data_IF_023476469648
#
_entry.id   IF_023476469648
#
_cell.length_a   1.000
_cell.length_b   1.000
_cell.length_c   1.000
_cell.angle_alpha   90.00
_cell.angle_beta   90.00
_cell.angle_gamma   90.00
#
_symmetry.space_group_name_H-M   'P 1'
#
loop_
_entity.id
_entity.type
_entity.pdbx_description
1 polymer ?
#
# COMPACT_ATOMS: atom_id res chain seq x y z
N UNK A 1 -6.05 -5.36 -2.95
CA UNK A 1 -4.63 -5.36 -2.91
C UNK A 1 -4.10 -6.35 -4.34
N UNK A 2 -2.92 -6.26 -4.92
CA UNK A 2 -2.61 -7.00 -6.05
C UNK A 2 -2.55 -8.64 -5.87
N UNK A 3 -2.33 -8.64 -7.19
CA UNK A 3 -2.15 -10.31 -7.45
C UNK A 3 -1.10 -10.70 -8.35
N UNK A 4 -0.44 -11.69 -7.72
CA UNK A 4 0.40 -12.43 -8.22
C UNK A 4 0.11 -12.95 -9.44
N UNK A 5 0.36 -13.13 -10.86
CA UNK A 5 -0.57 -14.05 -11.86
C UNK A 5 0.33 -14.95 -12.15
N UNK A 6 1.89 -14.40 -12.22
CA UNK A 6 2.75 -15.26 -12.76
C UNK A 6 4.25 -15.01 -11.89
N UNK A 7 5.09 -15.89 -11.61
CA UNK A 7 6.05 -15.52 -11.41
C UNK A 7 6.77 -13.86 -11.58
N UNK A 8 7.51 -12.97 -10.99
CA UNK A 8 7.98 -11.80 -10.74
C UNK A 8 7.11 -10.78 -11.61
N UNK A 9 5.38 -11.22 -11.72
CA UNK A 9 5.04 -10.36 -11.86
C UNK A 9 3.60 -10.08 -11.17
N UNK A 10 3.21 -8.85 -10.95
CA UNK A 10 2.29 -7.97 -9.79
C UNK A 10 1.49 -7.44 -10.69
N UNK A 11 0.23 -7.79 -10.70
CA UNK A 11 -0.95 -6.95 -11.32
C UNK A 11 -1.68 -6.18 -10.04
N UNK A 12 -1.38 -5.02 -9.99
CA UNK A 12 -1.85 -3.87 -8.96
C UNK A 12 -3.32 -3.10 -9.65
N UNK A 13 -3.93 -2.82 -9.20
CA UNK A 13 -5.20 -2.26 -9.57
C UNK A 13 -5.44 -1.24 -8.44
N UNK A 14 -5.91 0.22 -8.44
CA UNK A 14 -6.58 0.82 -7.33
C UNK A 14 -8.00 0.81 -7.38
N UNK A 15 -8.71 0.32 -6.27
CA UNK A 15 -9.96 1.14 -5.81
C UNK A 15 -10.18 2.23 -6.28
N UNK A 16 -11.24 2.34 -6.93
CA UNK A 16 -12.19 4.14 -6.84
C UNK A 16 -12.39 4.50 -5.77
N UNK A 17 -12.77 3.94 -4.36
CA UNK A 17 -12.59 4.41 -2.93
C UNK A 17 -11.02 4.97 -2.67
N UNK A 18 -9.95 4.50 -3.20
CA UNK A 18 -8.29 4.73 -2.84
C UNK A 18 -8.28 6.25 -4.10
N UNK A 19 -8.58 6.32 -5.13
CA UNK A 19 -8.81 7.12 -5.94
C UNK A 19 -9.16 8.36 -5.50
N UNK A 20 -10.60 7.97 -5.10
CA UNK A 20 -10.72 8.90 -4.37
C UNK A 20 -10.35 10.12 -3.16
N UNK A 21 -9.98 9.33 -1.81
CA UNK A 21 -8.74 9.47 -1.07
C UNK A 21 -7.34 10.22 -1.52
N UNK A 22 -6.80 9.22 -2.55
CA UNK A 22 -6.30 10.36 -2.23
C UNK A 22 -6.17 11.53 -3.52
N UNK A 23 -7.30 11.94 -4.04
CA UNK A 23 -7.46 13.15 -4.31
C UNK A 23 -7.72 14.29 -3.59
N UNK A 24 -8.20 13.62 -2.61
CA UNK A 24 -9.08 15.01 -1.06
C UNK A 24 -7.54 14.79 -0.52
N UNK A 25 -6.87 13.70 -0.63
CA UNK A 25 -5.14 14.34 0.18
C UNK A 25 -4.97 14.98 -0.61
N UNK A 26 -4.59 14.85 -1.49
CA UNK A 26 -4.12 15.65 -2.52
C UNK A 26 -4.76 17.18 -2.44
N UNK A 27 -5.48 17.46 -2.64
CA UNK A 27 -5.95 18.68 -2.22
C UNK A 27 -5.87 19.62 -0.96
N UNK A 28 -6.09 18.76 0.14
CA UNK A 28 -5.62 19.58 1.37
C UNK A 28 -4.28 19.15 1.45
N UNK A 29 -3.70 18.48 1.19
CA UNK A 29 -1.61 18.88 0.85
C UNK A 29 -1.57 20.51 0.13
N UNK A 30 -2.37 20.47 -1.21
CA UNK A 30 -2.41 22.01 -2.52
C UNK A 30 -2.55 22.63 -1.10
N UNK A 31 -3.95 22.93 -0.52
CA UNK A 31 -4.52 23.80 0.33
C UNK A 31 -3.39 24.13 1.63
N UNK A 32 -2.62 23.48 2.40
CA UNK A 32 -1.88 24.21 3.25
C UNK A 32 -0.48 24.34 2.16
N UNK A 33 0.12 24.05 1.67
CA UNK A 33 1.15 24.53 0.96
C UNK A 33 0.77 26.10 0.04
N UNK A 34 -0.37 26.42 -0.20
CA UNK A 34 -0.84 27.55 -0.63
C UNK A 34 -0.68 28.52 0.57
N UNK A 35 -1.65 28.27 1.72
CA UNK A 35 -1.70 28.54 2.94
C UNK A 35 -0.18 28.97 3.27
N UNK A 36 0.54 28.19 3.27
CA UNK A 36 1.81 28.46 3.84
C UNK A 36 2.52 29.60 2.80
N UNK A 37 1.85 29.97 2.04
CA UNK A 37 2.78 31.20 1.12
C UNK A 37 3.30 30.65 0.18
N UNK A 38 2.98 28.79 -0.20
CA UNK A 38 3.68 28.78 -1.71
C UNK A 38 3.29 29.12 -2.90
N UNK A 39 4.17 29.97 -3.85
CA UNK A 39 3.94 30.42 -4.83
C UNK A 39 3.95 29.74 -6.14
N UNK A 40 4.12 28.22 -6.14
CA UNK A 40 4.30 27.20 -6.81
C UNK A 40 4.27 26.41 -6.64
N UNK A 41 3.24 24.84 -6.72
CA UNK A 41 3.25 23.68 -6.33
C UNK A 41 3.93 22.82 -7.26
N UNK A 42 4.43 21.94 -7.71
CA UNK A 42 4.82 20.79 -8.51
C UNK A 42 4.88 19.10 -7.63
N UNK A 43 5.32 18.49 -8.95
CA UNK A 43 5.21 16.85 -8.70
C UNK A 43 5.77 16.14 -10.06
N UNK A 44 6.25 15.34 -9.72
CA UNK A 44 6.88 14.26 -10.87
C UNK A 44 6.02 13.97 -12.55
N UNK A 45 5.07 14.56 -12.27
CA UNK A 45 4.60 14.77 -13.59
C UNK A 45 3.60 15.93 -13.52
N UNK A 46 4.40 16.93 -13.50
CA UNK A 46 2.93 18.07 -13.90
C UNK A 46 3.07 18.77 -14.89
N UNK A 47 2.53 18.46 -16.01
CA UNK A 47 1.56 18.57 -17.04
C UNK A 47 0.44 18.22 -17.51
N UNK A 48 0.07 17.85 -16.83
CA UNK A 48 -1.62 17.16 -16.79
C UNK A 48 -1.95 17.53 -15.94
N UNK A 49 -3.78 17.75 -15.66
CA UNK A 49 -4.54 18.20 -14.25
C UNK A 49 -4.44 16.58 -13.18
N UNK A 50 -4.52 15.57 -13.35
CA UNK A 50 -4.67 14.76 -12.58
C UNK A 50 -3.86 13.44 -12.60
N UNK A 51 -2.60 13.52 -13.44
CA UNK A 51 -2.02 12.48 -12.98
C UNK A 51 -1.10 12.32 -12.66
N UNK A 52 -0.96 12.15 -11.16
CA UNK A 52 0.07 12.08 -10.05
C UNK A 52 0.69 10.69 -9.95
N UNK A 53 1.74 10.32 -9.65
CA UNK A 53 2.34 9.28 -9.69
C UNK A 53 2.36 8.14 -8.34
N UNK A 54 1.14 7.45 -8.44
CA UNK A 54 0.87 7.38 -7.17
C UNK A 54 2.18 5.91 -6.77
N UNK A 55 3.10 6.10 -6.17
CA UNK A 55 3.86 5.21 -6.16
C UNK A 55 4.25 5.04 -4.64
N UNK A 56 4.39 4.23 -4.10
CA UNK A 56 4.87 3.27 -2.66
C UNK A 56 6.33 2.68 -2.70
N UNK A 57 7.05 2.38 -2.02
CA UNK A 57 8.14 1.56 -1.40
C UNK A 57 7.20 0.74 -0.11
N UNK A 58 5.76 1.07 -0.04
CA UNK A 58 5.07 0.22 1.25
C UNK A 58 4.57 -0.76 0.57
N UNK A 59 4.96 -2.10 0.02
CA UNK A 59 4.42 -3.07 -0.33
C UNK A 59 3.80 -4.15 1.29
N UNK A 60 2.62 -4.73 1.21
CA UNK A 60 2.04 -5.44 2.42
C UNK A 60 1.68 -6.12 1.75
N UNK A 61 0.88 -7.30 2.81
CA UNK A 61 -0.24 -8.63 1.92
C UNK A 61 -0.61 -9.34 1.75
N UNK A 62 1.49 -9.50 1.13
CA UNK A 62 1.53 -10.79 0.46
C UNK A 62 1.92 -12.13 0.64
N UNK A 63 1.60 -12.11 2.11
CA UNK A 63 1.84 -13.43 2.96
C UNK A 63 0.98 -13.22 4.14
N UNK A 64 0.00 -12.67 3.71
CA UNK A 64 -0.96 -12.14 5.27
C UNK A 64 -1.35 -13.13 6.10
N UNK A 65 -1.34 -12.29 7.07
CA UNK A 65 -2.12 -13.26 8.72
C UNK A 65 -3.25 -13.33 8.38
N UNK A 66 -3.80 -14.66 8.59
CA UNK A 66 -5.26 -15.15 8.48
C UNK A 66 -5.99 -16.00 9.92
N UNK A 67 -7.24 -15.58 10.14
CA UNK A 67 -7.39 -16.57 11.75
C UNK A 67 -7.70 -17.95 10.79
N UNK A 68 -7.85 -18.39 9.81
CA UNK A 68 -7.80 -19.24 8.66
C UNK A 68 -6.93 -19.47 7.95
N UNK A 69 -6.37 -20.43 7.17
CA UNK A 69 -5.31 -20.97 5.88
C UNK A 69 -6.34 -20.54 4.64
N UNK A 70 -7.42 -20.47 4.65
CA UNK A 70 -8.26 -19.58 3.22
C UNK A 70 -8.38 -18.29 3.32
N UNK A 71 -8.00 -17.62 5.20
CA UNK A 71 -8.21 -15.86 4.63
C UNK A 71 -6.39 -15.04 4.82
N UNK A 72 -5.50 -16.23 4.94
CA UNK A 72 -4.41 -15.78 4.70
C UNK A 72 -3.21 -16.86 4.85
N UNK A 73 -1.94 -16.63 4.13
CA UNK A 73 -1.01 -17.54 4.24
C UNK A 73 -0.42 -18.06 5.38
N UNK A 74 -0.12 -16.98 6.78
CA UNK A 74 0.40 -17.79 8.04
C UNK A 74 -0.79 -17.58 8.84
N UNK A 75 -0.54 -18.06 10.42
CA UNK A 75 -1.37 -17.87 11.04
C UNK A 75 -0.80 -16.28 11.68
N UNK A 76 -1.61 -16.51 13.13
CA UNK A 76 -1.18 -15.19 13.95
C UNK A 76 0.03 -14.67 14.45
N UNK A 77 1.02 -16.07 14.71
CA UNK A 77 2.50 -15.91 15.14
C UNK A 77 3.59 -16.03 13.61
N UNK A 78 2.72 -15.55 12.42
CA UNK A 78 3.49 -15.71 11.38
C UNK A 78 4.39 -16.83 11.00
N UNK A 79 3.48 -18.15 11.24
CA UNK A 79 3.58 -19.23 10.83
C UNK A 79 2.95 -19.75 9.43
N UNK A 80 3.78 -20.63 8.62
CA UNK A 80 2.87 -20.65 7.43
C UNK A 80 1.70 -22.12 7.76
N UNK A 81 0.66 -21.77 7.11
CA UNK A 81 -0.50 -23.31 7.07
C UNK A 81 -0.19 -23.87 6.53
N UNK A 82 0.70 -23.94 5.42
CA UNK A 82 1.41 -25.65 4.32
C UNK A 82 2.63 -26.32 4.80
N UNK A 83 3.07 -25.27 6.32
CA UNK A 83 4.11 -26.52 7.15
C UNK A 83 5.04 -25.67 8.01
N UNK A 84 4.89 -26.39 9.05
CA UNK A 84 5.95 -26.67 10.05
C UNK A 84 6.78 -26.09 10.64
N UNK A 85 7.25 -24.86 11.57
CA UNK A 85 8.33 -24.56 11.59
C UNK A 85 8.88 -23.56 10.60
N UNK A 86 8.05 -23.09 9.57
CA UNK A 86 7.96 -21.88 8.27
C UNK A 86 7.62 -21.01 9.14
N UNK A 87 8.77 -19.49 8.76
CA UNK A 87 7.82 -18.34 9.74
C UNK A 87 8.04 -17.32 8.82
N UNK A 88 7.05 -16.32 8.53
CA UNK A 88 7.43 -14.72 7.74
C UNK A 88 7.22 -13.88 9.11
N UNK A 89 8.48 -12.76 8.33
CA UNK A 89 8.31 -12.06 9.62
C UNK A 89 8.40 -10.61 9.17
N UNK A 90 8.42 -9.79 8.03
CA UNK A 90 8.31 -8.86 7.41
C UNK A 90 6.80 -8.26 6.71
N UNK A 91 6.82 -6.81 6.23
CA UNK A 91 5.81 -6.55 5.83
C UNK A 91 4.70 -7.27 5.15
N UNK A 92 4.99 -7.78 4.26
CA UNK A 92 4.17 -9.38 3.70
C UNK A 92 2.71 -9.97 4.94
N UNK A 93 3.21 -9.57 5.78
CA UNK A 93 2.20 -10.46 6.72
C UNK A 93 0.87 -9.39 7.11
N UNK A 94 1.41 -8.26 7.03
CA UNK A 94 0.31 -7.05 7.19
C UNK A 94 -1.14 -7.40 6.10
N UNK A 95 -2.36 -7.46 7.20
CA UNK A 95 -3.80 -7.88 6.55
C UNK A 95 -3.85 -6.41 5.28
N UNK A 96 -3.31 -5.11 6.03
CA UNK A 96 -3.61 -4.24 4.72
C UNK A 96 -2.88 -2.95 5.01
N UNK A 97 -3.02 -2.36 4.21
CA UNK A 97 -1.67 -1.19 4.60
C UNK A 97 -2.28 -0.50 5.45
N UNK A 98 -1.85 -0.27 6.17
CA UNK A 98 -1.57 0.51 7.61
C UNK A 98 -1.26 1.80 7.81
N UNK A 99 -1.31 2.40 6.50
CA UNK A 99 -1.21 4.16 6.32
C UNK A 99 0.66 4.62 6.80
N UNK A 100 0.73 3.89 7.18
CA UNK A 100 2.66 4.64 7.67
C UNK A 100 3.48 3.69 7.09
N UNK A 101 4.63 4.32 7.83
CA UNK A 101 5.95 3.02 7.13
C UNK A 101 5.67 2.07 7.81
N UNK A 102 6.16 1.21 7.37
CA UNK A 102 5.91 -0.28 8.11
C UNK A 102 7.18 -0.77 8.88
N UNK A 103 8.27 -0.05 8.46
CA UNK A 103 9.48 -0.35 9.86
C UNK A 103 9.58 -0.63 10.87
N UNK A 104 8.50 0.27 11.67
CA UNK A 104 7.87 0.55 13.52
C UNK A 104 6.96 -0.56 13.68
N UNK A 105 6.17 -1.31 12.94
CA UNK A 105 5.13 -1.93 13.07
C UNK A 105 5.58 -3.35 14.12
#
# INVERSE_FOLDING_TARGET
CGEVRSEGRIKYELDEFDKENMKHGLQRALRILIAAGAVEVGGPMSHEELWSLYSTAHQMGSCRIGMTEKEGAVDENGQSWEAEGLFVCDASLLPTAIGVNPMIT
#
